data_IF_592830089935
#
_entry.id   IF_592830089935
#
_cell.length_a   1.000
_cell.length_b   1.000
_cell.length_c   1.000
_cell.angle_alpha   90.00
_cell.angle_beta   90.00
_cell.angle_gamma   90.00
#
_symmetry.space_group_name_H-M   'P 1'
#
loop_
_entity.id
_entity.type
_entity.pdbx_description
1 polymer ?
#
# COMPACT_ATOMS: atom_id res chain seq x y z
N UNK A 1 33.05 41.21 13.70
CA UNK A 1 33.16 39.60 13.58
C UNK A 1 32.41 38.91 12.77
N UNK A 2 32.34 39.07 11.75
CA UNK A 2 32.61 38.48 10.55
C UNK A 2 32.21 37.26 10.23
N UNK A 3 31.91 36.48 9.79
CA UNK A 3 31.79 36.66 8.07
C UNK A 3 30.74 36.05 7.44
N UNK A 4 29.92 36.24 6.58
CA UNK A 4 28.78 35.72 5.53
C UNK A 4 29.11 33.88 5.40
N UNK A 5 27.83 33.62 4.19
CA UNK A 5 28.04 32.98 3.54
C UNK A 5 27.41 31.38 3.96
N UNK A 6 26.10 31.01 2.94
CA UNK A 6 25.88 30.68 2.00
C UNK A 6 24.83 31.77 0.91
N UNK A 7 24.81 32.51 0.37
CA UNK A 7 23.73 32.59 -1.07
C UNK A 7 23.75 31.79 -1.90
N UNK A 8 22.77 31.02 -1.79
CA UNK A 8 22.34 30.23 -3.31
C UNK A 8 21.19 30.65 -3.62
N UNK A 9 21.48 31.59 -4.39
CA UNK A 9 20.31 32.05 -5.31
C UNK A 9 20.40 31.29 -6.65
N UNK A 10 20.00 30.31 -7.01
CA UNK A 10 20.00 28.93 -8.03
C UNK A 10 18.24 29.23 -8.56
N UNK A 11 18.27 30.13 -9.50
CA UNK A 11 17.07 29.85 -10.78
C UNK A 11 17.11 29.02 -11.24
N UNK A 12 16.13 28.00 -11.37
CA UNK A 12 15.48 27.10 -12.84
C UNK A 12 16.40 25.49 -11.76
N UNK A 13 15.48 24.97 -11.23
CA UNK A 13 14.05 24.36 -11.80
C UNK A 13 12.85 23.73 -11.25
N UNK A 14 11.96 24.28 -11.59
CA UNK A 14 11.01 23.78 -12.00
C UNK A 14 10.89 21.97 -11.84
N UNK A 15 10.84 21.40 -10.94
CA UNK A 15 10.44 20.22 -10.82
C UNK A 15 9.62 19.61 -9.89
N UNK A 16 8.75 19.59 -9.23
CA UNK A 16 8.27 19.13 -8.11
C UNK A 16 8.84 17.74 -7.76
N UNK A 17 9.71 17.37 -7.31
CA UNK A 17 10.27 15.86 -6.57
C UNK A 17 9.28 15.98 -5.65
N UNK A 18 7.94 16.18 -5.38
CA UNK A 18 7.60 15.16 -4.49
C UNK A 18 7.39 13.50 -4.51
N UNK A 19 7.98 13.05 -3.64
CA UNK A 19 8.05 11.80 -3.52
C UNK A 19 7.05 11.01 -3.67
N UNK A 20 6.53 10.12 -4.24
CA UNK A 20 5.29 9.46 -4.23
C UNK A 20 5.25 8.73 -3.41
N UNK A 21 5.09 9.16 -1.97
CA UNK A 21 5.18 7.99 -0.94
C UNK A 21 3.98 7.54 -0.68
N UNK A 22 3.86 6.76 -2.00
CA UNK A 22 2.33 5.71 -1.89
C UNK A 22 2.39 4.86 -0.95
N UNK A 23 1.45 4.36 -0.23
CA UNK A 23 1.20 2.83 0.64
C UNK A 23 -0.36 1.93 0.00
N UNK A 24 -0.30 0.90 -0.05
CA UNK A 24 -1.31 0.50 -0.11
C UNK A 24 -1.55 -0.82 1.30
N UNK A 25 -2.57 -0.48 2.08
CA UNK A 25 -3.16 -1.04 3.27
C UNK A 25 -2.99 -2.82 2.69
N UNK A 26 -2.51 -3.64 3.34
CA UNK A 26 -2.61 -5.20 3.06
C UNK A 26 -2.79 -5.93 4.27
N UNK A 27 -2.96 -5.51 5.78
CA UNK A 27 -3.28 -6.18 6.76
C UNK A 27 -3.93 -5.02 7.99
N UNK A 28 -5.31 -5.58 8.47
CA UNK A 28 -5.37 -5.15 9.80
C UNK A 28 -5.63 -6.19 11.01
N UNK A 29 -5.37 -6.11 11.83
CA UNK A 29 -5.58 -6.59 12.96
C UNK A 29 -6.73 -5.98 14.16
N UNK A 30 -7.40 -6.43 13.97
CA UNK A 30 -8.34 -6.49 15.17
C UNK A 30 -8.15 -6.98 16.39
N UNK A 31 -8.98 -6.33 17.51
CA UNK A 31 -8.98 -6.45 18.83
C UNK A 31 -9.73 -6.20 19.48
N UNK A 32 -10.85 -7.23 20.25
CA UNK A 32 -11.91 -7.56 20.65
C UNK A 32 -11.35 -7.73 22.03
N UNK A 33 -12.01 -6.98 22.65
CA UNK A 33 -11.73 -7.17 24.24
C UNK A 33 -11.82 -5.96 25.62
N UNK A 34 -11.68 -5.87 26.68
CA UNK A 34 -11.70 -4.57 27.37
C UNK A 34 -10.54 -3.78 27.69
N UNK A 35 -9.79 -4.75 27.44
CA UNK A 35 -7.93 -4.04 28.09
C UNK A 35 -7.45 -4.84 27.08
N UNK A 36 -5.85 -4.96 27.21
CA UNK A 36 -4.48 -5.24 26.66
C UNK A 36 -4.50 -6.62 27.11
N UNK A 37 -4.48 -6.77 28.12
CA UNK A 37 -4.45 -8.19 28.49
C UNK A 37 -5.01 -9.16 28.63
N UNK A 38 -5.92 -8.84 27.56
CA UNK A 38 -7.49 -10.14 27.72
C UNK A 38 -7.92 -9.95 26.05
N UNK A 39 -9.04 -10.64 25.84
CA UNK A 39 -9.25 -10.19 24.29
C UNK A 39 -9.14 -11.43 23.34
N UNK A 40 -9.82 -10.59 22.54
CA UNK A 40 -9.51 -12.02 21.62
C UNK A 40 -8.78 -11.12 20.33
N UNK A 41 -7.44 -10.99 19.12
CA UNK A 41 -7.06 -10.96 18.61
C UNK A 41 -7.31 -11.80 17.04
N UNK A 42 -7.62 -10.81 15.73
CA UNK A 42 -7.66 -11.59 14.42
C UNK A 42 -7.25 -10.68 13.90
N UNK A 43 -7.58 -10.81 12.30
CA UNK A 43 -7.07 -10.21 11.41
C UNK A 43 -7.59 -10.26 9.65
N UNK A 44 -7.65 -8.72 9.28
CA UNK A 44 -8.16 -8.82 7.87
C UNK A 44 -6.34 -8.78 7.29
N UNK A 45 -6.26 -9.36 6.06
CA UNK A 45 -4.89 -9.73 5.20
C UNK A 45 -5.50 -10.06 3.98
N UNK A 46 -4.90 -9.23 2.82
CA UNK A 46 -4.95 -8.90 1.64
C UNK A 46 -4.04 -9.45 0.98
N UNK A 47 -4.81 -10.77 -0.03
CA UNK A 47 -3.93 -11.74 -1.33
C UNK A 47 -3.14 -10.66 -2.11
N UNK A 48 -2.49 -11.38 -2.88
CA UNK A 48 -1.96 -10.72 -3.97
C UNK A 48 -2.65 -10.61 -5.33
N UNK A 49 -3.91 -10.95 -5.05
CA UNK A 49 -4.54 -10.93 -6.20
C UNK A 49 -6.00 -10.01 -5.48
N UNK A 50 -5.66 -8.82 -4.97
CA UNK A 50 -6.34 -8.11 -4.33
C UNK A 50 -7.14 -8.48 -3.37
N UNK A 51 -7.80 -9.77 -3.15
CA UNK A 51 -8.71 -10.17 -2.21
C UNK A 51 -8.54 -10.30 -1.07
N UNK A 52 -9.65 -9.75 0.30
CA UNK A 52 -9.68 -9.56 1.18
C UNK A 52 -9.92 -11.36 2.09
N UNK A 53 -9.48 -11.19 2.79
CA UNK A 53 -9.87 -12.31 3.95
C UNK A 53 -9.59 -11.94 5.48
N UNK A 54 -10.90 -12.55 6.35
CA UNK A 54 -10.53 -12.64 7.83
C UNK A 54 -9.79 -14.00 8.19
N UNK A 55 -9.00 -13.46 8.78
CA UNK A 55 -8.34 -14.85 9.82
C UNK A 55 -8.71 -14.97 11.08
N UNK A 56 -9.38 -16.06 11.21
CA UNK A 56 -9.41 -15.64 12.59
C UNK A 56 -9.17 -16.95 13.50
N UNK A 57 -8.27 -17.13 14.17
CA UNK A 57 -7.30 -18.42 14.35
C UNK A 57 -7.49 -19.18 13.73
N UNK A 58 -8.24 -20.46 13.45
CA UNK A 58 -8.02 -21.66 12.28
C UNK A 58 -9.03 -20.94 10.72
N UNK A 59 -9.92 -20.47 11.27
CA UNK A 59 -10.76 -20.05 10.46
C UNK A 59 -10.20 -18.92 9.68
N UNK A 60 -10.91 -19.40 7.99
CA UNK A 60 -10.45 -18.17 6.80
C UNK A 60 -11.35 -18.19 6.29
N UNK A 61 -11.89 -17.29 5.99
CA UNK A 61 -12.87 -16.69 4.82
C UNK A 61 -12.60 -15.57 4.29
N UNK A 62 -13.04 -15.20 2.88
CA UNK A 62 -13.26 -14.17 1.95
C UNK A 62 -13.91 -13.11 2.33
N UNK A 63 -13.45 -12.11 2.46
CA UNK A 63 -14.52 -11.12 3.04
C UNK A 63 -14.13 -9.53 1.81
N UNK A 64 -15.41 -8.83 2.01
CA UNK A 64 -15.29 -7.23 1.27
C UNK A 64 -14.26 -6.57 1.39
N UNK A 65 -13.84 -5.95 1.05
CA UNK A 65 -12.95 -4.72 0.93
C UNK A 65 -13.74 -3.65 2.12
N UNK A 66 -14.96 -3.50 1.90
CA UNK A 66 -15.65 -2.30 2.72
C UNK A 66 -16.14 -3.05 3.87
N UNK A 67 -16.10 -4.09 4.39
CA UNK A 67 -16.06 -4.54 5.58
C UNK A 67 -15.01 -4.57 6.20
N UNK A 68 -13.62 -5.05 5.80
CA UNK A 68 -12.41 -4.56 6.36
C UNK A 68 -12.05 -2.72 6.51
N UNK A 69 -12.49 -1.66 6.24
CA UNK A 69 -12.33 -0.74 5.63
C UNK A 69 -13.14 -0.03 7.09
N UNK A 70 -14.25 -0.82 7.16
CA UNK A 70 -15.38 -0.05 8.07
C UNK A 70 -14.96 -0.54 9.20
N UNK A 71 -14.51 -1.88 9.83
CA UNK A 71 -14.34 -2.67 10.88
C UNK A 71 -14.35 -1.49 12.34
N UNK A 72 -15.35 -1.45 12.95
CA UNK A 72 -14.91 -0.64 14.42
C UNK A 72 -13.62 -0.97 15.10
N UNK A 73 -13.59 -2.67 15.29
CA UNK A 73 -12.21 -3.30 15.70
C UNK A 73 -10.88 -2.87 15.70
N UNK A 74 -10.68 -1.86 14.64
CA UNK A 74 -9.42 -1.91 13.53
C UNK A 74 -8.34 -1.43 14.86
N UNK A 75 -7.58 -2.22 15.17
CA UNK A 75 -6.28 -2.10 16.21
C UNK A 75 -4.92 -1.52 15.36
N UNK A 76 -4.40 -2.42 14.74
CA UNK A 76 -2.65 -2.07 13.88
C UNK A 76 -3.20 -2.20 12.56
N UNK A 77 -2.68 -1.26 11.77
CA UNK A 77 -2.86 -1.62 10.24
C UNK A 77 -1.03 -1.65 9.26
N UNK A 78 -1.54 -2.33 8.97
CA UNK A 78 -0.33 -2.63 7.92
C UNK A 78 -0.10 -2.16 6.42
N UNK A 79 1.35 -1.49 6.40
CA UNK A 79 0.91 -0.79 4.98
C UNK A 79 2.35 -1.17 4.16
N UNK A 80 1.84 -1.50 3.09
CA UNK A 80 3.37 -1.61 2.39
C UNK A 80 3.59 -0.62 1.38
N UNK A 81 4.74 -0.09 1.12
CA UNK A 81 5.41 0.82 0.28
C UNK A 81 5.15 0.55 -1.05
N UNK A 82 4.59 0.97 -2.18
CA UNK A 82 4.00 0.84 -3.06
C UNK A 82 5.50 1.28 -3.86
N UNK A 83 6.49 1.04 -4.48
CA UNK A 83 7.25 1.13 -5.39
C UNK A 83 6.28 1.78 -6.94
N UNK A 84 7.16 2.72 -7.27
CA UNK A 84 6.42 3.44 -8.39
C UNK A 84 7.31 3.03 -9.38
N UNK A 85 6.35 1.99 -10.15
CA UNK A 85 6.81 1.60 -11.78
C UNK A 85 6.95 2.68 -12.17
N UNK A 86 8.75 2.96 -12.94
CA UNK A 86 8.80 3.48 -13.75
C UNK A 86 8.30 2.81 -15.05
N UNK A 87 6.89 3.16 -15.48
CA UNK A 87 6.75 2.63 -16.79
C UNK A 87 7.64 3.68 -17.69
N UNK A 88 8.72 3.02 -18.07
CA UNK A 88 8.95 3.76 -19.62
C UNK A 88 7.88 3.34 -20.31
N UNK A 89 7.36 4.10 -20.78
CA UNK A 89 6.47 3.79 -21.95
C UNK A 89 7.32 3.36 -23.22
N UNK A 90 6.91 2.29 -24.02
CA UNK A 90 6.86 1.76 -25.71
C UNK A 90 7.57 0.41 -25.23
N UNK A 91 6.14 -0.69 -25.37
CA UNK A 91 6.37 -1.21 -26.36
C UNK A 91 5.06 -1.78 -27.26
N UNK A 92 4.50 -1.35 -28.59
CA UNK A 92 3.97 -1.44 -29.46
C UNK A 92 3.79 -2.80 -29.31
N UNK A 93 3.51 -3.45 -28.84
CA UNK A 93 2.88 -4.96 -29.22
C UNK A 93 2.13 -5.51 -30.69
N UNK A 94 2.43 -4.67 -31.88
CA UNK A 94 1.64 -5.11 -33.20
C UNK A 94 3.28 -6.29 -33.52
N UNK A 95 2.42 -7.43 -33.33
CA UNK A 95 2.54 -8.21 -34.38
C UNK A 95 1.87 -8.92 -34.58
N UNK A 96 0.74 -9.21 -35.55
CA UNK A 96 -0.06 -10.14 -36.17
C UNK A 96 0.92 -11.07 -36.94
N UNK A 97 1.19 -11.75 -37.06
CA UNK A 97 1.47 -13.16 -38.20
C UNK A 97 2.10 -14.20 -37.50
N UNK A 98 1.22 -15.25 -38.13
CA UNK A 98 0.32 -16.15 -39.03
C UNK A 98 -0.30 -17.63 -38.53
N UNK A 99 -0.91 -17.96 -39.19
CA UNK A 99 -1.55 -19.40 -39.25
C UNK A 99 -1.08 -20.58 -39.30
N UNK A 100 -1.53 -21.57 -39.13
CA UNK A 100 -0.74 -22.85 -39.29
C UNK A 100 0.01 -23.36 -38.29
N UNK A 101 0.11 -24.80 -37.74
CA UNK A 101 -0.62 -26.13 -38.27
C UNK A 101 -1.94 -26.50 -37.44
#
# INVERSE_FOLDING_TARGET
MTSDLFTANDKSQNINSSTNNLYKLYAVINHIGDNLNSGHYYLYIRSSDNRWFLVDDAHCQHVSSSEVLNHPEAFMLFYAKVCPVSISMNESFQQQKIISF
#
